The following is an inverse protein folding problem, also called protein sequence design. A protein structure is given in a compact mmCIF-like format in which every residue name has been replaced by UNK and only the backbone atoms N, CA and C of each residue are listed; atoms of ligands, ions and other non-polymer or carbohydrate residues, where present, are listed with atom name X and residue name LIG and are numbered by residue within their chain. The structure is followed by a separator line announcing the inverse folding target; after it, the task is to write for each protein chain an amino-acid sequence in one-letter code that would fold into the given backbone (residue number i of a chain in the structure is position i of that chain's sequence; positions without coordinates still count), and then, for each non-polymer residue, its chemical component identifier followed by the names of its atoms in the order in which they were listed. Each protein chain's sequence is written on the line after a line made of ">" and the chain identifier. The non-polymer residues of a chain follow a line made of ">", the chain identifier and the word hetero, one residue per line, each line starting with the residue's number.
data_IF_469685207987
#
_entry.id   IF_469685207987
#
_cell.length_a   1.000
_cell.length_b   1.000
_cell.length_c   1.000
_cell.angle_alpha   90.00
_cell.angle_beta   90.00
_cell.angle_gamma   90.00
#
_symmetry.space_group_name_H-M   'P 1'
#
loop_
_entity.id
_entity.type
_entity.pdbx_description
1 polymer ?
#
# COMPACT_ATOMS: atom_id res chain seq x y z
N UNK A 1 2.83 10.37 -15.65
CA UNK A 1 2.05 11.24 -14.18
C UNK A 1 2.09 12.22 -13.77
N UNK A 2 0.84 13.16 -12.80
CA UNK A 2 0.39 14.30 -12.58
C UNK A 2 1.38 14.84 -11.44
N UNK A 3 2.13 13.91 -11.24
CA UNK A 3 3.20 14.69 -9.65
C UNK A 3 2.50 14.58 -8.66
N UNK A 4 2.23 13.56 -7.91
CA UNK A 4 1.70 13.28 -6.26
C UNK A 4 2.35 12.93 -5.79
N UNK A 5 3.02 13.38 -4.37
CA UNK A 5 3.58 12.98 -3.20
C UNK A 5 2.72 11.25 -2.66
N UNK A 6 1.67 11.37 -2.88
CA UNK A 6 1.12 10.18 -2.10
C UNK A 6 -0.58 9.77 -2.76
N UNK A 7 -0.44 8.83 -2.65
CA UNK A 7 -1.99 8.58 -3.21
C UNK A 7 -2.90 7.99 -1.65
N UNK A 8 -4.18 8.27 -1.65
CA UNK A 8 -5.44 7.95 -0.30
C UNK A 8 -5.92 6.62 -1.08
N UNK A 9 -6.14 5.37 -1.13
CA UNK A 9 -6.82 4.08 -1.24
C UNK A 9 -7.57 3.63 -0.01
N UNK A 10 -8.79 3.78 -0.40
CA UNK A 10 -10.02 2.88 0.41
C UNK A 10 -9.75 1.31 0.53
N UNK A 11 -9.87 0.43 1.52
CA UNK A 11 -9.88 -1.13 1.41
C UNK A 11 -10.74 -1.21 2.35
N UNK A 12 -11.80 -2.31 2.02
CA UNK A 12 -12.89 -3.09 2.80
C UNK A 12 -12.47 -4.22 2.34
N UNK A 13 -12.88 -5.38 3.42
CA UNK A 13 -13.21 -7.16 2.95
C UNK A 13 -14.43 -7.28 2.13
N UNK A 14 -15.54 -6.66 2.56
CA UNK A 14 -16.56 -6.65 1.65
C UNK A 14 -17.07 -5.20 0.66
N UNK A 15 -16.53 -5.03 0.05
CA UNK A 15 -16.82 -3.49 -0.74
C UNK A 15 -18.12 -2.87 -0.87
N UNK A 16 -19.05 -4.25 -1.21
CA UNK A 16 -20.43 -4.04 -1.68
C UNK A 16 -21.19 -3.23 0.17
N UNK A 17 -20.56 -3.55 1.21
CA UNK A 17 -20.45 -2.85 2.21
C UNK A 17 -20.26 -1.63 2.81
N UNK A 18 -19.21 -1.44 2.24
CA UNK A 18 -18.12 -0.13 2.56
C UNK A 18 -19.60 1.36 2.00
N UNK A 19 -19.30 1.44 3.35
CA UNK A 19 -20.32 2.94 3.47
C UNK A 19 -19.85 4.15 2.50
N UNK A 20 -18.69 4.61 2.25
CA UNK A 20 -18.45 5.43 1.39
C UNK A 20 -17.52 4.69 0.26
N UNK A 21 -17.61 4.53 -1.28
CA UNK A 21 -17.45 4.53 -2.80
C UNK A 21 -16.77 3.21 -2.56
N UNK A 22 -17.93 1.80 -2.44
CA UNK A 22 -17.62 0.79 -2.64
C UNK A 22 -16.86 0.19 -3.86
N UNK A 23 -17.55 0.54 -4.38
CA UNK A 23 -17.26 0.86 -6.37
C UNK A 23 -15.32 0.72 -6.52
N UNK A 24 -15.19 2.05 -5.78
CA UNK A 24 -13.76 1.94 -5.68
C UNK A 24 -12.69 1.45 -5.18
N UNK A 25 -13.58 0.97 -3.37
CA UNK A 25 -12.75 0.15 -2.82
C UNK A 25 -12.43 -1.17 -3.39
N UNK A 26 -10.63 -1.13 -2.67
CA UNK A 26 -10.14 -2.32 -2.90
C UNK A 26 -10.81 -3.38 -1.57
N UNK A 27 -10.44 -4.79 -2.40
CA UNK A 27 -10.20 -5.77 -1.37
C UNK A 27 -9.00 -6.13 -0.40
N UNK A 28 -8.54 -6.43 -0.01
CA UNK A 28 -7.17 -6.67 0.65
C UNK A 28 -6.33 -7.13 -0.47
N UNK A 29 -6.75 -8.21 -0.62
CA UNK A 29 -6.06 -9.09 -1.56
C UNK A 29 -5.66 -8.27 -3.08
N UNK A 30 -6.43 -7.31 -3.74
CA UNK A 30 -6.34 -6.56 -4.30
C UNK A 30 -5.22 -5.26 -4.44
N UNK A 31 -5.30 -5.01 -2.59
CA UNK A 31 -4.49 -3.63 -2.22
C UNK A 31 -2.92 -4.39 -2.66
N UNK A 32 -2.58 -5.73 -1.70
CA UNK A 32 -1.69 -6.25 -2.00
C UNK A 32 -0.89 -6.27 -3.41
N UNK A 33 -2.06 -6.74 -4.38
CA UNK A 33 -1.69 -6.82 -5.78
C UNK A 33 -0.52 -5.44 -5.73
N UNK A 34 -1.53 -4.30 -5.63
CA UNK A 34 -1.35 -2.89 -6.18
C UNK A 34 0.11 -2.71 -5.55
N UNK A 35 0.23 -2.62 -4.15
CA UNK A 35 1.69 -2.59 -3.58
C UNK A 35 2.36 -3.06 -3.93
N UNK A 36 2.58 -4.55 -4.55
CA UNK A 36 3.49 -5.53 -4.98
C UNK A 36 4.33 -3.98 -6.04
N UNK A 37 3.12 -4.08 -6.72
CA UNK A 37 3.52 -3.23 -8.68
C UNK A 37 3.99 -1.86 -8.09
N UNK A 38 3.28 -1.40 -7.39
CA UNK A 38 4.04 0.21 -6.49
C UNK A 38 5.37 0.12 -6.05
N UNK A 39 5.39 -1.10 -5.32
CA UNK A 39 7.14 -0.81 -4.72
C UNK A 39 8.16 -1.01 -5.64
N UNK A 40 8.05 -1.74 -7.21
CA UNK A 40 8.48 -1.94 -7.87
C UNK A 40 8.96 -1.16 -8.85
N UNK A 41 7.86 -0.24 -9.40
CA UNK A 41 7.68 1.15 -9.76
C UNK A 41 8.56 1.99 -9.09
N UNK A 42 8.21 2.15 -7.40
CA UNK A 42 8.79 2.73 -7.03
C UNK A 42 10.34 3.27 -6.94
N UNK A 43 11.20 1.81 -6.67
CA UNK A 43 12.50 1.34 -7.27
C UNK A 43 13.14 1.88 -8.12
N UNK A 44 12.57 1.50 -9.69
CA UNK A 44 13.00 1.79 -10.64
C UNK A 44 12.87 3.54 -11.08
N UNK A 45 12.18 4.01 -9.75
CA UNK A 45 12.18 5.70 -10.27
C UNK A 45 12.95 6.43 -9.14
N UNK A 46 13.78 5.05 -8.66
CA UNK A 46 14.67 6.11 -7.47
C UNK A 46 13.82 6.69 -5.92
N UNK A 47 12.51 6.46 -5.41
CA UNK A 47 11.68 6.63 -4.51
C UNK A 47 10.96 5.67 -4.09
N UNK A 48 11.80 5.09 -2.96
CA UNK A 48 11.26 3.82 -2.54
C UNK A 48 10.32 3.83 -1.43
N UNK A 49 9.18 2.73 -1.35
CA UNK A 49 8.42 3.13 -0.57
C UNK A 49 8.74 2.46 0.43
N UNK A 50 8.47 3.20 1.79
CA UNK A 50 8.54 2.14 3.16
C UNK A 50 8.45 1.06 3.26
N UNK A 51 9.32 0.30 4.23
CA UNK A 51 8.36 -1.29 3.96
C UNK A 51 7.85 -1.45 5.10
N UNK A 52 6.67 -2.73 4.97
CA UNK A 52 5.61 -2.89 5.89
C UNK A 52 6.20 -2.62 7.24
N UNK A 53 5.17 -1.99 8.48
CA UNK A 53 5.82 -1.53 10.12
C UNK A 53 6.15 -3.02 10.77
N UNK A 54 5.65 -3.80 10.34
CA UNK A 54 6.30 -5.44 10.97
C UNK A 54 7.57 -5.62 10.86
N UNK A 55 7.47 -5.38 9.56
CA UNK A 55 9.33 -5.64 9.08
C UNK A 55 10.11 -4.85 9.49
N UNK A 56 9.97 -3.31 9.81
CA UNK A 56 11.15 -2.21 10.40
C UNK A 56 11.05 -2.74 11.88
N UNK A 57 10.10 -2.99 12.95
CA UNK A 57 10.03 -3.50 13.98
C UNK A 57 11.03 -4.70 13.98
N UNK A 58 10.89 -5.89 13.22
CA UNK A 58 11.84 -7.11 13.26
C UNK A 58 13.08 -6.67 13.10
N UNK A 59 13.15 -5.81 12.29
CA UNK A 59 14.77 -4.73 12.01
C UNK A 59 15.46 -3.69 12.90
N UNK A 60 14.61 -2.90 13.87
CA UNK A 60 14.59 -2.55 15.11
C UNK A 60 15.92 -3.27 15.98
N UNK A 61 14.65 -4.52 16.25
CA UNK A 61 14.84 -5.45 17.17
C UNK A 61 16.27 -6.42 17.31
N UNK A 62 16.70 -6.98 15.51
CA UNK A 62 17.97 -7.19 15.01
C UNK A 62 19.39 -6.12 15.67
N UNK A 63 19.18 -4.71 15.64
CA UNK A 63 19.96 -4.02 15.76
C UNK A 63 20.18 -3.41 17.29
N UNK A 64 19.65 -4.28 18.04
CA UNK A 64 19.64 -4.13 19.47
C UNK A 64 20.40 -5.04 20.25
#
# INVERSE_FOLDING_TARGET
>A
AAGADGRMIEVHPNPAQALSDGAQTLTPANFDKLMAQVRTLAEALGRPVAPPIDELEKAAKKAS
#
